data_IF_786607221705
#
_entry.id   IF_786607221705
#
_cell.length_a   1.000
_cell.length_b   1.000
_cell.length_c   1.000
_cell.angle_alpha   90.00
_cell.angle_beta   90.00
_cell.angle_gamma   90.00
#
_symmetry.space_group_name_H-M   'P 1'
#
loop_
_entity.id
_entity.type
_entity.pdbx_description
1 polymer ?
#
# COMPACT_ATOMS: atom_id res chain seq x y z
N UNK A 1 2.83 -21.11 3.52
CA UNK A 1 2.10 -19.98 2.80
C UNK A 1 2.22 -18.27 3.10
N UNK A 2 3.60 -18.09 3.26
CA UNK A 2 3.62 -16.50 4.15
C UNK A 2 2.83 -15.49 2.87
N UNK A 3 1.81 -15.57 3.42
CA UNK A 3 1.33 -13.62 2.17
C UNK A 3 1.92 -12.80 2.67
N UNK A 4 2.83 -12.26 2.18
CA UNK A 4 3.40 -11.32 2.51
C UNK A 4 2.62 -10.06 1.83
N UNK A 5 2.09 -9.15 3.29
CA UNK A 5 1.38 -7.72 2.96
C UNK A 5 2.31 -6.76 2.17
N UNK A 6 3.73 -6.67 1.79
CA UNK A 6 4.90 -6.32 1.83
C UNK A 6 4.64 -5.93 0.02
N UNK A 7 4.43 -7.56 -0.42
CA UNK A 7 3.79 -7.90 -1.96
C UNK A 7 2.61 -7.38 -2.50
N UNK A 8 1.82 -7.60 -1.18
CA UNK A 8 0.43 -7.81 -2.04
C UNK A 8 0.29 -5.87 -2.17
N UNK A 9 0.74 -5.17 -1.10
CA UNK A 9 1.03 -3.35 -1.13
C UNK A 9 1.84 -3.15 -2.48
N UNK A 10 2.90 -3.59 -2.79
CA UNK A 10 3.77 -3.34 -4.07
C UNK A 10 2.85 -3.62 -5.27
N UNK A 11 2.31 -4.61 -5.65
CA UNK A 11 1.47 -5.33 -6.97
C UNK A 11 0.18 -4.27 -6.64
N UNK A 12 -0.65 -4.03 -5.95
CA UNK A 12 -1.75 -3.55 -5.69
C UNK A 12 -1.14 -2.00 -6.29
N UNK A 13 -0.59 -1.07 -5.85
CA UNK A 13 0.48 0.19 -5.89
C UNK A 13 0.69 -0.06 -7.84
N UNK A 14 1.37 -0.72 -8.23
CA UNK A 14 2.03 -1.06 -9.53
C UNK A 14 0.98 -0.90 -10.14
N UNK A 15 -0.23 -2.00 -9.84
CA UNK A 15 -1.51 -2.12 -10.86
C UNK A 15 -2.37 -0.74 -10.80
N UNK A 16 -2.11 0.30 -9.96
CA UNK A 16 -2.83 1.41 -9.86
C UNK A 16 -1.94 2.45 -10.28
N UNK A 17 -0.61 2.03 -10.95
CA UNK A 17 0.60 2.95 -11.64
C UNK A 17 0.87 4.13 -11.00
N UNK A 18 0.59 3.95 -9.27
CA UNK A 18 1.54 4.91 -8.64
C UNK A 18 2.47 4.85 -7.90
N UNK A 19 3.66 5.82 -7.91
CA UNK A 19 4.66 5.95 -6.88
C UNK A 19 4.10 5.67 -5.66
N UNK A 20 5.59 5.33 -4.97
CA UNK A 20 5.38 5.18 -3.24
C UNK A 20 5.36 6.46 -2.53
N UNK A 21 5.73 7.55 -3.56
CA UNK A 21 5.81 8.72 -2.63
C UNK A 21 3.99 9.04 -3.01
N UNK A 22 3.22 9.12 -4.09
CA UNK A 22 1.99 8.89 -4.45
C UNK A 22 1.14 7.84 -2.95
N UNK A 23 1.13 6.78 -2.82
CA UNK A 23 1.06 5.71 -1.87
C UNK A 23 1.20 6.51 -0.50
N UNK A 24 2.34 7.16 0.02
CA UNK A 24 2.50 7.75 0.76
C UNK A 24 1.69 8.95 1.05
N UNK A 25 1.37 9.16 0.20
CA UNK A 25 0.60 10.84 0.29
C UNK A 25 -0.71 10.23 0.77
N UNK A 26 -1.34 9.45 -0.04
CA UNK A 26 -2.65 9.00 0.59
C UNK A 26 -3.00 8.26 1.71
N UNK A 27 -2.07 7.56 1.80
CA UNK A 27 -2.15 6.93 3.32
C UNK A 27 -1.79 7.28 4.23
N UNK A 28 -0.81 8.83 4.42
CA UNK A 28 -1.06 9.91 5.12
C UNK A 28 0.88 9.62 5.77
N UNK A 29 1.42 8.97 5.22
CA UNK A 29 2.63 8.44 5.45
C UNK A 29 4.02 9.00 4.88
N UNK A 30 5.07 8.45 5.18
CA UNK A 30 6.34 9.10 4.63
C UNK A 30 6.21 7.88 3.15
N UNK A 31 7.41 8.42 2.47
CA UNK A 31 7.80 7.20 1.50
C UNK A 31 9.01 6.52 2.26
N UNK A 32 10.12 6.67 2.83
CA UNK A 32 10.66 5.56 3.51
C UNK A 32 9.75 4.31 4.22
N UNK A 33 8.88 4.53 5.10
CA UNK A 33 7.48 3.92 5.64
C UNK A 33 7.27 2.86 4.61
N UNK A 34 6.75 3.29 3.30
CA UNK A 34 5.87 2.74 2.39
C UNK A 34 6.87 1.83 2.25
N UNK A 35 8.84 2.31 1.50
CA UNK A 35 9.26 1.36 1.18
C UNK A 35 9.79 0.18 2.28
N UNK A 36 10.00 0.45 3.60
CA UNK A 36 9.99 -0.72 4.70
C UNK A 36 9.15 -1.70 4.75
N UNK A 37 7.85 -1.06 4.27
CA UNK A 37 6.64 -2.12 4.03
C UNK A 37 6.58 -2.86 2.70
N UNK A 38 6.86 -2.38 1.76
CA UNK A 38 7.59 -3.28 0.85
C UNK A 38 8.15 -4.27 0.78
N UNK A 39 9.20 -3.94 1.92
CA UNK A 39 10.13 -4.58 2.05
C UNK A 39 10.55 -5.70 3.10
N UNK A 40 10.14 -4.96 4.03
CA UNK A 40 10.36 -5.48 5.07
C UNK A 40 9.20 -7.00 5.88
N UNK A 41 8.15 -6.54 5.13
CA UNK A 41 7.27 -7.45 5.52
C UNK A 41 6.39 -7.61 7.17
N UNK A 42 6.86 -6.11 7.47
CA UNK A 42 6.33 -6.15 8.88
C UNK A 42 5.11 -5.89 9.14
N UNK A 43 4.51 -7.02 10.02
CA UNK A 43 3.04 -7.11 10.10
C UNK A 43 2.42 -5.55 10.89
N UNK A 44 1.89 -4.41 10.14
CA UNK A 44 1.39 -3.12 10.53
C UNK A 44 0.17 -3.34 11.13
N UNK A 45 0.14 -2.76 11.95
CA UNK A 45 -1.10 -2.52 13.16
C UNK A 45 -2.57 -2.24 11.90
N UNK A 46 -3.71 -2.58 12.84
CA UNK A 46 -4.90 -2.55 12.00
C UNK A 46 -5.36 -1.60 11.95
N UNK A 47 -5.03 -0.30 12.51
CA UNK A 47 -4.94 1.44 11.83
C UNK A 47 -4.03 1.67 10.67
N UNK A 48 -3.20 0.59 10.74
CA UNK A 48 -2.38 1.23 9.15
C UNK A 48 -2.92 0.41 8.18
N UNK A 49 -3.41 -0.56 8.24
CA UNK A 49 -4.40 -1.65 7.27
C UNK A 49 -5.37 -0.80 6.71
N UNK A 50 -6.10 -0.36 7.63
CA UNK A 50 -7.13 0.55 7.38
C UNK A 50 -6.97 1.80 6.08
N UNK A 51 -5.86 2.04 6.78
CA UNK A 51 -5.10 3.23 5.85
C UNK A 51 -4.59 3.01 4.80
N UNK A 52 -3.93 1.90 4.83
CA UNK A 52 -3.07 1.44 3.29
C UNK A 52 -4.44 1.01 2.37
N UNK A 53 -5.54 0.20 2.82
CA UNK A 53 -6.35 -0.32 1.77
C UNK A 53 -7.43 0.79 1.37
N UNK A 54 -7.44 1.79 1.99
CA UNK A 54 -8.08 3.61 1.64
C UNK A 54 -7.47 3.83 0.74
N UNK A 55 -6.01 3.73 1.08
CA UNK A 55 -4.98 4.61 -0.23
C UNK A 55 -4.97 3.95 -1.24
N UNK A 56 -5.22 2.16 -1.70
CA UNK A 56 -4.79 1.44 -2.58
C UNK A 56 -6.36 1.76 -2.76
N UNK A 57 -7.77 1.58 -2.52
CA UNK A 57 -8.87 1.58 -3.13
C UNK A 57 -9.45 3.05 -3.88
N UNK A 58 -8.40 4.22 -3.50
CA UNK A 58 -8.79 5.62 -3.63
C UNK A 58 -8.66 5.59 -5.37
N UNK A 59 -8.76 4.63 -6.28
CA UNK A 59 -9.04 4.63 -7.73
C UNK A 59 -9.71 3.92 -8.25
N UNK A 60 -10.22 3.25 -7.75
CA UNK A 60 -11.24 2.10 -8.30
C UNK A 60 -12.56 1.99 -8.31
N UNK A 61 -13.20 3.12 -8.92
CA UNK A 61 -14.48 3.03 -9.58
C UNK A 61 -14.69 2.70 -11.13
N UNK A 62 -13.74 2.28 -11.74
CA UNK A 62 -13.97 1.36 -12.66
C UNK A 62 -12.79 0.64 -12.83
N UNK A 63 -13.09 -0.95 -13.44
CA UNK A 63 -14.26 -1.12 -15.03
C UNK A 63 -15.64 -2.53 -14.18
N UNK A 64 -16.12 -2.35 -14.80
CA UNK A 64 -17.07 -3.36 -15.37
C UNK A 64 -16.29 -4.50 -16.34
#
# INVERSE_FOLDING_TARGET
MRFDLGQAVHDRRTELGISRTELAKRAEMTRPRVSELELDGTMPTLPLLARLARALDAQSRARR
#
